data_IF_424630575052
#
_entry.id   IF_424630575052
#
_cell.length_a   1.000
_cell.length_b   1.000
_cell.length_c   1.000
_cell.angle_alpha   90.00
_cell.angle_beta   90.00
_cell.angle_gamma   90.00
#
_symmetry.space_group_name_H-M   'P 1'
#
loop_
_entity.id
_entity.type
_entity.pdbx_description
1 polymer ?
#
# COMPACT_ATOMS: atom_id res chain seq x y z
N UNK A 1 66.79 -34.21 -9.14
CA UNK A 1 66.48 -34.05 -7.86
C UNK A 1 65.04 -33.52 -7.51
N UNK A 2 64.34 -35.13 -6.96
CA UNK A 2 63.77 -35.10 -5.44
C UNK A 2 63.22 -33.79 -4.68
N UNK A 3 61.97 -33.94 -4.47
CA UNK A 3 61.23 -35.17 -3.83
C UNK A 3 59.54 -34.93 -3.97
N UNK A 4 59.37 -36.12 -4.37
CA UNK A 4 58.07 -37.22 -3.94
C UNK A 4 57.52 -36.53 -2.40
N UNK A 5 56.59 -35.90 -2.17
CA UNK A 5 55.66 -36.54 -0.83
C UNK A 5 54.08 -36.46 -0.98
N UNK A 6 53.32 -37.28 -1.15
CA UNK A 6 52.34 -38.04 -0.15
C UNK A 6 51.22 -37.61 0.71
N UNK A 7 49.77 -37.60 -0.11
CA UNK A 7 48.78 -37.79 0.87
C UNK A 7 48.46 -38.06 1.69
N UNK A 8 47.98 -38.02 2.78
CA UNK A 8 46.83 -38.57 3.24
C UNK A 8 45.54 -37.26 4.23
N UNK A 9 44.56 -37.61 3.97
CA UNK A 9 43.18 -37.63 4.81
C UNK A 9 42.55 -37.09 6.00
N UNK A 10 41.56 -36.60 6.03
CA UNK A 10 40.52 -36.88 7.54
C UNK A 10 40.19 -35.76 8.44
N UNK A 11 38.81 -35.52 8.44
CA UNK A 11 38.28 -35.41 9.78
C UNK A 11 38.82 -34.26 10.70
N UNK A 12 37.20 -33.36 10.26
CA UNK A 12 36.92 -32.38 11.46
C UNK A 12 35.51 -32.51 11.36
N UNK A 13 34.57 -33.66 11.06
CA UNK A 13 33.32 -33.77 11.79
C UNK A 13 33.02 -33.59 13.17
N UNK A 14 32.80 -31.54 13.62
CA UNK A 14 32.19 -31.69 14.85
C UNK A 14 31.73 -30.55 15.05
N UNK A 15 30.73 -29.66 15.76
CA UNK A 15 29.94 -28.66 16.08
C UNK A 15 29.84 -27.80 14.62
N UNK A 16 28.29 -27.36 14.34
CA UNK A 16 27.34 -26.57 14.85
C UNK A 16 26.10 -27.17 14.26
N UNK A 17 26.17 -27.86 15.61
CA UNK A 17 24.40 -28.05 16.29
C UNK A 17 24.17 -27.34 16.98
N UNK A 18 24.05 -25.74 16.46
CA UNK A 18 23.71 -24.59 16.81
C UNK A 18 22.56 -23.76 15.80
N UNK A 19 22.04 -24.30 15.26
CA UNK A 19 21.10 -23.34 14.40
C UNK A 19 19.32 -24.06 14.40
N UNK A 20 19.12 -24.07 15.87
CA UNK A 20 17.54 -24.22 16.04
C UNK A 20 17.06 -23.37 17.89
N UNK A 21 17.32 -22.26 17.45
CA UNK A 21 16.98 -21.11 18.46
C UNK A 21 16.04 -19.86 17.42
N UNK A 22 16.09 -20.10 15.75
CA UNK A 22 15.18 -19.30 15.37
C UNK A 22 13.90 -19.03 16.16
N UNK A 23 13.96 -19.11 17.54
CA UNK A 23 12.42 -18.16 18.05
C UNK A 23 11.70 -16.92 16.62
N UNK A 24 10.62 -17.66 16.15
CA UNK A 24 10.12 -16.82 15.47
C UNK A 24 9.94 -15.02 16.12
N UNK A 25 10.30 -14.30 15.64
CA UNK A 25 10.11 -13.21 16.23
C UNK A 25 9.12 -13.05 15.41
N UNK A 26 7.79 -12.72 16.54
CA UNK A 26 6.53 -12.54 16.20
C UNK A 26 6.57 -11.34 16.03
N UNK A 27 6.45 -10.65 14.33
CA UNK A 27 6.50 -9.36 13.84
C UNK A 27 5.23 -8.89 14.62
N UNK A 28 5.32 -8.14 15.42
CA UNK A 28 3.34 -7.59 16.13
C UNK A 28 3.61 -6.74 14.68
N UNK A 29 2.15 -6.75 14.16
CA UNK A 29 1.97 -6.06 12.95
C UNK A 29 1.92 -4.38 13.88
N UNK A 30 2.57 -3.81 12.82
CA UNK A 30 2.38 -1.96 13.17
C UNK A 30 0.92 -1.62 12.57
N UNK A 31 0.39 -0.88 13.22
CA UNK A 31 -1.13 -0.32 12.58
C UNK A 31 -0.92 1.31 12.97
N UNK A 32 -1.23 2.00 12.36
CA UNK A 32 -1.42 3.28 12.19
C UNK A 32 -2.67 3.71 12.67
N UNK A 33 -2.57 5.10 13.68
CA UNK A 33 -4.05 5.56 14.26
C UNK A 33 -3.93 6.83 14.29
N UNK A 34 -5.14 7.85 14.47
CA UNK A 34 -5.14 8.93 14.91
C UNK A 34 -5.19 9.59 15.81
N UNK A 35 -3.95 9.93 16.16
CA UNK A 35 -3.70 10.49 17.63
C UNK A 35 -5.00 11.12 18.12
N UNK A 36 -6.34 11.82 17.65
CA UNK A 36 -7.34 12.66 18.43
C UNK A 36 -7.99 10.97 18.71
N UNK A 37 -8.29 10.15 17.42
CA UNK A 37 -9.32 8.97 18.23
C UNK A 37 -8.51 7.84 19.16
N UNK A 38 -7.07 7.80 19.08
CA UNK A 38 -6.62 7.42 19.56
C UNK A 38 -6.62 7.90 21.35
N UNK A 39 -6.30 9.12 21.47
CA UNK A 39 -6.49 9.96 22.93
C UNK A 39 -7.80 10.04 23.76
N UNK A 40 -8.58 9.21 22.59
CA UNK A 40 -10.18 9.51 23.11
C UNK A 40 -10.33 8.02 24.28
N UNK A 41 -9.62 6.95 23.61
CA UNK A 41 -9.85 6.08 24.24
C UNK A 41 -9.34 6.19 25.73
N UNK A 42 -10.16 4.80 26.56
CA UNK A 42 -9.38 4.74 27.79
C UNK A 42 -8.15 4.43 28.19
N UNK A 43 -7.41 4.26 29.62
CA UNK A 43 -6.35 3.85 29.42
C UNK A 43 -5.53 1.91 29.32
N UNK A 44 -7.15 1.32 29.62
CA UNK A 44 -7.38 0.36 29.58
C UNK A 44 -7.65 -0.37 28.19
N UNK A 45 -8.21 0.36 27.20
CA UNK A 45 -8.34 -0.14 26.09
C UNK A 45 -6.95 0.59 25.10
N UNK A 46 -6.15 1.28 25.57
CA UNK A 46 -4.93 1.50 24.98
C UNK A 46 -3.79 0.30 25.07
N UNK A 47 -3.59 -0.24 26.25
CA UNK A 47 -3.01 -1.24 26.66
C UNK A 47 -3.46 -2.44 25.99
N UNK A 48 -4.54 -2.68 25.98
CA UNK A 48 -5.06 -3.92 25.17
C UNK A 48 -4.45 -4.15 23.73
N UNK A 49 -4.99 -2.71 23.34
CA UNK A 49 -4.33 -3.03 21.53
C UNK A 49 -2.54 -2.86 21.63
N UNK A 50 -1.75 -1.89 22.63
CA UNK A 50 -0.47 -2.56 22.75
C UNK A 50 0.10 -3.59 22.86
N UNK A 51 -0.29 -4.32 23.84
CA UNK A 51 -0.60 -5.91 23.73
C UNK A 51 -0.28 -6.89 22.86
N UNK A 52 -0.62 -6.54 21.59
CA UNK A 52 -0.65 -7.35 20.44
C UNK A 52 -0.28 -6.57 19.04
N UNK A 53 -0.23 -4.96 18.95
CA UNK A 53 0.11 -4.31 18.12
C UNK A 53 1.00 -3.20 18.60
N UNK A 54 1.91 -2.68 17.41
CA UNK A 54 2.75 -1.15 17.62
C UNK A 54 1.91 -0.09 16.73
N UNK A 55 2.13 0.69 17.68
CA UNK A 55 0.90 1.75 17.37
C UNK A 55 1.70 2.73 16.92
N UNK A 56 1.36 3.30 15.87
CA UNK A 56 1.73 4.28 15.04
C UNK A 56 0.65 5.45 15.33
N UNK A 57 1.09 6.62 16.13
CA UNK A 57 0.58 7.66 16.33
C UNK A 57 0.65 8.90 14.84
N UNK A 58 -0.57 8.92 14.21
CA UNK A 58 -0.78 10.06 13.09
C UNK A 58 -1.09 11.13 13.84
N UNK A 59 -0.43 12.00 13.87
CA UNK A 59 -0.29 13.29 14.17
C UNK A 59 -1.32 14.14 13.56
N UNK A 60 -2.51 14.99 14.20
CA UNK A 60 -3.66 15.74 13.18
C UNK A 60 -3.36 16.37 11.97
N UNK A 61 -1.58 17.03 11.91
CA UNK A 61 -1.62 18.03 10.94
C UNK A 61 -0.64 16.80 9.45
N UNK A 62 -0.45 15.59 9.90
CA UNK A 62 -0.36 14.56 8.42
C UNK A 62 -0.69 14.23 7.68
N UNK A 63 -2.94 14.15 8.35
CA UNK A 63 -3.70 13.76 7.37
C UNK A 63 -4.46 14.48 7.21
N UNK A 64 -5.58 14.53 5.88
CA UNK A 64 -6.44 15.02 5.85
C UNK A 64 -7.34 14.87 4.89
N UNK A 65 -8.59 15.30 4.97
CA UNK A 65 -9.56 15.13 3.58
C UNK A 65 -9.47 16.09 2.74
N UNK A 66 -9.83 15.61 0.98
CA UNK A 66 -9.72 16.58 0.21
C UNK A 66 -11.21 17.18 0.05
N UNK A 67 -11.60 18.43 0.50
CA UNK A 67 -12.59 18.72 0.21
C UNK A 67 -13.00 19.81 -1.18
N UNK A 68 -11.63 20.14 -1.69
CA UNK A 68 -12.09 20.67 -3.06
C UNK A 68 -10.22 20.51 -4.00
N UNK A 69 -10.79 20.53 -5.02
CA UNK A 69 -9.16 20.54 -5.89
C UNK A 69 -9.63 20.85 -7.35
N UNK A 70 -9.68 22.34 -7.39
CA UNK A 70 -9.28 22.82 -8.80
C UNK A 70 -8.39 22.67 -9.39
N UNK A 71 -8.30 22.33 -11.07
CA UNK A 71 -7.59 21.56 -11.62
C UNK A 71 -7.73 22.92 -12.76
N UNK A 72 -5.98 23.04 -13.19
CA UNK A 72 -6.04 24.00 -14.12
C UNK A 72 -4.87 22.79 -15.44
N UNK A 73 -5.03 23.26 -16.48
CA UNK A 73 -4.16 22.50 -17.54
C UNK A 73 -3.21 23.68 -18.17
N UNK A 74 -1.90 23.14 -17.82
CA UNK A 74 -0.65 24.06 -17.88
C UNK A 74 -0.06 23.34 -19.08
N UNK A 75 -0.56 22.87 -19.86
CA UNK A 75 0.37 21.52 -20.72
C UNK A 75 0.38 22.38 -21.69
N UNK A 76 2.06 22.58 -22.16
CA UNK A 76 2.17 23.50 -23.54
C UNK A 76 2.81 22.39 -24.66
N UNK A 77 1.89 22.53 -25.77
CA UNK A 77 2.03 21.31 -26.85
C UNK A 77 3.35 21.22 -27.75
N UNK A 78 3.68 20.88 -28.17
CA UNK A 78 5.06 20.43 -28.71
C UNK A 78 4.89 21.43 -30.34
N UNK A 79 6.22 22.39 -30.39
CA UNK A 79 6.31 23.03 -31.96
C UNK A 79 6.75 22.41 -33.05
N UNK A 80 6.44 22.32 -34.07
CA UNK A 80 6.85 21.64 -35.52
C UNK A 80 7.66 22.54 -36.53
N UNK A 81 6.90 24.01 -36.25
CA UNK A 81 7.86 25.33 -37.28
C UNK A 81 8.85 25.00 -37.32
N UNK A 82 10.12 25.03 -36.83
CA UNK A 82 11.31 24.79 -37.21
C UNK A 82 11.98 23.66 -38.20
N UNK A 83 11.02 22.54 -37.52
CA UNK A 83 11.41 21.09 -38.55
C UNK A 83 10.86 21.74 -39.64
N UNK A 84 9.25 22.10 -40.00
CA UNK A 84 8.79 22.28 -41.11
C UNK A 84 9.43 23.57 -42.30
N UNK A 85 10.10 24.57 -41.14
CA UNK A 85 10.79 25.34 -42.09
C UNK A 85 11.87 24.61 -42.82
N UNK A 86 12.65 24.05 -41.65
CA UNK A 86 14.02 23.75 -42.17
C UNK A 86 13.94 22.34 -43.12
N UNK A 87 13.10 21.65 -43.28
CA UNK A 87 12.44 20.74 -44.27
C UNK A 87 12.73 21.65 -45.42
N UNK A 88 11.31 22.65 -45.33
CA UNK A 88 11.29 23.23 -47.09
C UNK A 88 12.41 24.31 -47.21
N UNK A 89 13.57 24.56 -46.13
CA UNK A 89 14.61 25.16 -47.15
C UNK A 89 15.86 24.17 -47.78
N UNK A 90 15.84 23.29 -47.21
CA UNK A 90 16.50 21.85 -47.49
C UNK A 90 16.25 21.66 -48.93
N UNK A 91 14.51 21.53 -49.00
CA UNK A 91 14.01 21.05 -50.22
C UNK A 91 14.53 21.75 -51.08
N UNK A 92 14.61 23.59 -51.07
CA UNK A 92 14.10 24.49 -51.64
C UNK A 92 15.86 24.88 -52.61
N UNK A 93 17.10 24.31 -51.41
CA UNK A 93 18.17 24.38 -51.66
C UNK A 93 18.44 23.54 -52.53
N UNK A 94 18.00 22.44 -52.03
CA UNK A 94 18.29 20.96 -53.10
C UNK A 94 17.88 21.27 -54.48
N UNK A 95 16.59 21.33 -54.81
CA UNK A 95 15.76 22.15 -55.78
C UNK A 95 16.58 23.07 -56.64
N UNK A 96 17.50 24.49 -56.26
CA UNK A 96 18.01 24.74 -56.99
C UNK A 96 19.45 24.65 -57.21
N UNK A 97 19.75 23.84 -56.47
CA UNK A 97 21.18 22.88 -56.44
C UNK A 97 21.05 21.87 -57.94
N UNK A 98 19.85 21.13 -57.88
CA UNK A 98 19.45 20.29 -58.90
C UNK A 98 19.31 20.59 -60.00
N UNK A 99 18.74 21.94 -60.39
CA UNK A 99 18.61 22.79 -61.44
C UNK A 99 19.89 22.98 -62.15
N UNK A 100 20.68 23.70 -61.38
CA UNK A 100 22.23 24.11 -61.83
C UNK A 100 22.96 23.33 -62.77
N UNK A 101 23.34 21.62 -61.79
CA UNK A 101 23.68 21.15 -61.61
C UNK A 101 23.28 19.80 -62.93
N UNK A 102 21.58 20.09 -63.15
CA UNK A 102 21.24 19.09 -63.76
C UNK A 102 20.77 17.61 -63.40
N UNK A 103 21.03 17.56 -62.43
CA UNK A 103 21.19 15.55 -61.38
C UNK A 103 20.10 15.73 -60.67
N UNK A 104 18.78 15.44 -60.92
CA UNK A 104 17.66 15.52 -59.78
C UNK A 104 17.51 13.89 -59.30
N UNK A 105 17.36 14.01 -58.25
CA UNK A 105 17.19 12.69 -57.67
C UNK A 105 16.06 12.37 -56.34
N UNK A 106 15.11 12.01 -56.56
CA UNK A 106 14.25 11.92 -55.32
C UNK A 106 14.58 11.17 -53.95
N UNK A 107 15.41 10.31 -54.10
CA UNK A 107 16.30 10.28 -53.07
C UNK A 107 16.81 10.85 -52.46
N UNK A 108 17.58 11.81 -52.95
CA UNK A 108 18.59 12.81 -52.47
C UNK A 108 17.65 13.79 -52.01
N UNK A 109 16.59 14.27 -52.57
CA UNK A 109 15.80 14.71 -52.13
C UNK A 109 15.07 14.99 -50.83
N UNK A 110 14.91 13.71 -50.63
CA UNK A 110 14.50 13.61 -49.26
C UNK A 110 15.16 13.49 -48.01
N UNK A 111 16.40 12.85 -48.26
CA UNK A 111 17.56 12.78 -47.42
C UNK A 111 17.48 14.58 -47.35
N UNK A 112 17.66 15.47 -48.23
CA UNK A 112 17.77 17.06 -47.78
C UNK A 112 16.96 17.28 -46.90
N UNK A 113 15.21 17.16 -47.86
CA UNK A 113 13.98 17.17 -46.90
C UNK A 113 14.16 16.60 -45.21
N UNK A 114 14.64 15.24 -44.64
CA UNK A 114 14.99 14.64 -43.38
C UNK A 114 16.21 15.59 -42.62
N UNK A 115 17.43 15.90 -43.52
CA UNK A 115 18.12 16.56 -42.86
C UNK A 115 18.06 18.06 -42.40
N UNK A 116 17.19 18.62 -43.21
CA UNK A 116 16.50 19.79 -42.90
C UNK A 116 15.61 20.32 -41.68
N UNK A 117 14.50 19.13 -41.91
CA UNK A 117 13.55 18.48 -40.50
C UNK A 117 14.29 18.60 -39.51
N UNK A 118 15.48 17.23 -39.15
CA UNK A 118 16.26 17.39 -38.07
C UNK A 118 16.94 18.55 -37.73
N UNK A 119 17.86 19.40 -38.52
CA UNK A 119 18.22 20.56 -38.45
C UNK A 119 17.32 21.46 -37.66
N UNK A 120 16.17 21.59 -38.64
CA UNK A 120 14.79 22.44 -38.07
C UNK A 120 14.25 22.14 -36.75
N UNK A 121 14.28 20.96 -36.39
CA UNK A 121 13.33 20.26 -35.00
C UNK A 121 14.38 20.52 -33.77
N UNK A 122 15.56 20.40 -33.90
CA UNK A 122 16.77 20.89 -32.83
C UNK A 122 16.27 22.71 -31.94
N UNK A 123 15.77 23.27 -32.71
CA UNK A 123 15.07 24.26 -32.60
C UNK A 123 13.73 24.41 -31.90
N UNK A 124 12.85 23.39 -31.89
CA UNK A 124 11.81 23.07 -31.44
C UNK A 124 11.67 22.65 -30.18
N UNK A 125 10.26 23.52 -29.45
CA UNK A 125 9.86 23.26 -28.28
C UNK A 125 9.45 21.46 -27.89
N UNK A 126 9.93 20.95 -26.79
CA UNK A 126 9.14 19.76 -26.44
C UNK A 126 7.80 19.90 -26.22
N UNK A 127 6.84 18.83 -26.35
CA UNK A 127 5.57 19.07 -24.82
C UNK A 127 6.04 18.61 -24.00
N UNK A 128 5.10 19.81 -23.00
CA UNK A 128 5.22 19.41 -21.40
C UNK A 128 3.73 19.15 -21.38
N UNK A 129 3.78 18.29 -20.54
CA UNK A 129 2.22 17.54 -19.53
C UNK A 129 2.11 18.39 -18.37
N UNK A 130 1.18 19.25 -17.90
CA UNK A 130 1.82 19.78 -16.32
C UNK A 130 0.42 20.20 -16.32
N UNK A 131 -0.28 19.59 -15.44
CA UNK A 131 -1.89 20.31 -14.73
C UNK A 131 -1.49 20.73 -12.75
N UNK A 132 -2.24 22.08 -12.74
CA UNK A 132 -1.67 22.72 -11.43
C UNK A 132 -3.35 22.35 -10.78
N UNK A 133 -3.27 21.79 -9.27
CA UNK A 133 -4.19 21.65 -8.67
C UNK A 133 -4.26 22.41 -7.19
N UNK A 134 -5.27 23.29 -7.12
CA UNK A 134 -4.49 24.21 -5.58
C UNK A 134 -6.23 22.88 -4.43
N UNK A 135 -5.27 21.88 -3.81
CA UNK A 135 -6.18 21.25 -2.77
C UNK A 135 -6.34 22.06 -1.48
N UNK A 136 -7.57 22.19 -1.63
CA UNK A 136 -8.53 22.62 0.06
C UNK A 136 -8.82 21.43 0.67
N UNK A 137 -7.87 21.15 1.86
CA UNK A 137 -7.60 20.44 2.97
C UNK A 137 -8.23 20.48 4.02
N UNK A 138 -9.17 19.79 4.74
CA UNK A 138 -9.52 19.64 5.90
C UNK A 138 -9.26 18.67 7.09
N UNK A 139 -8.25 19.27 7.82
CA UNK A 139 -7.50 18.62 8.68
C UNK A 139 -8.01 18.08 10.03
N UNK A 140 -7.91 17.14 10.56
CA UNK A 140 -8.31 15.92 11.82
C UNK A 140 -9.03 17.29 12.87
N UNK A 141 -8.10 18.36 12.92
CA UNK A 141 -8.53 19.03 14.10
C UNK A 141 -9.84 20.40 13.67
N UNK A 142 -10.22 20.05 12.41
CA UNK A 142 -11.11 20.90 11.48
C UNK A 142 -10.50 22.11 11.10
N UNK A 143 -9.37 22.65 10.84
CA UNK A 143 -8.62 23.74 10.40
C UNK A 143 -8.92 23.34 8.91
N UNK A 144 -8.80 24.80 8.21
CA UNK A 144 -9.02 24.46 6.56
C UNK A 144 -7.53 24.83 6.03
N UNK A 145 -6.98 24.34 5.21
CA UNK A 145 -5.90 25.05 4.38
C UNK A 145 -5.52 24.47 2.69
N UNK A 146 -5.16 25.62 2.15
CA UNK A 146 -5.39 25.46 0.69
C UNK A 146 -3.87 25.31 0.24
N UNK A 147 -3.20 24.06 -0.92
CA UNK A 147 -2.11 23.80 -0.87
C UNK A 147 -1.79 23.64 -2.73
N UNK A 148 -1.25 24.28 -3.20
CA UNK A 148 -0.62 24.19 -4.54
C UNK A 148 0.24 23.01 -4.99
N UNK A 149 -0.42 22.04 -5.90
CA UNK A 149 0.35 21.28 -6.22
C UNK A 149 0.45 20.82 -7.52
N UNK A 150 1.53 20.63 -8.35
CA UNK A 150 1.40 20.67 -9.64
C UNK A 150 1.72 19.19 -10.13
N UNK A 151 1.10 18.66 -11.10
CA UNK A 151 1.19 17.02 -11.38
C UNK A 151 1.14 16.75 -13.15
N UNK A 152 1.42 15.53 -13.43
CA UNK A 152 1.91 15.25 -14.54
C UNK A 152 0.20 14.84 -15.09
N UNK A 153 -0.47 14.09 -13.87
CA UNK A 153 -1.49 13.29 -14.41
C UNK A 153 -2.92 14.03 -14.23
N UNK A 154 -3.59 14.20 -15.37
CA UNK A 154 -4.86 15.04 -15.51
C UNK A 154 -6.11 14.94 -14.20
N UNK A 155 -6.05 13.92 -13.66
CA UNK A 155 -6.63 13.67 -12.42
C UNK A 155 -6.49 14.34 -10.82
N UNK A 156 -6.91 14.60 -10.44
CA UNK A 156 -6.50 15.00 -8.88
C UNK A 156 -7.54 13.74 -8.28
N UNK A 157 -7.07 13.72 -6.85
CA UNK A 157 -7.56 13.40 -6.14
C UNK A 157 -9.41 13.30 -5.97
N UNK A 158 -10.25 12.37 -5.63
CA UNK A 158 -11.46 12.40 -5.34
C UNK A 158 -12.13 13.47 -4.16
N UNK A 159 -12.83 14.00 -4.32
CA UNK A 159 -13.73 14.77 -3.39
C UNK A 159 -14.08 13.75 -1.65
N UNK A 160 -14.08 14.04 -0.57
CA UNK A 160 -13.72 13.34 0.55
C UNK A 160 -12.44 12.29 0.63
N UNK A 161 -11.46 12.23 -0.40
CA UNK A 161 -10.53 10.95 0.05
C UNK A 161 -9.66 11.23 0.75
N UNK A 162 -9.67 10.38 1.86
CA UNK A 162 -8.42 10.65 2.78
C UNK A 162 -7.15 10.91 2.38
N UNK A 163 -6.08 11.93 2.56
CA UNK A 163 -4.45 12.06 2.01
C UNK A 163 -3.52 12.26 2.84
N UNK A 164 -2.24 11.64 3.03
CA UNK A 164 -1.41 12.08 3.89
C UNK A 164 -0.46 13.72 3.47
N UNK A 165 -0.52 14.47 4.23
CA UNK A 165 0.52 15.39 3.86
C UNK A 165 2.05 15.54 4.58
N UNK A 166 3.03 15.96 3.86
CA UNK A 166 2.98 17.16 2.61
C UNK A 166 2.95 15.85 1.19
N UNK A 167 2.45 14.10 1.46
CA UNK A 167 3.26 13.42 0.32
C UNK A 167 2.21 13.50 -0.69
N UNK A 168 0.46 13.99 -0.38
CA UNK A 168 -0.53 14.22 -1.24
C UNK A 168 -0.91 12.60 -1.73
N UNK A 169 -0.55 11.60 -0.71
CA UNK A 169 -1.24 9.93 -0.92
C UNK A 169 -2.36 9.78 -0.87
N UNK A 170 -2.86 8.87 -1.16
CA UNK A 170 -4.16 8.26 -0.48
C UNK A 170 -3.84 7.48 0.64
N UNK A 171 -4.17 7.36 1.84
CA UNK A 171 -4.16 6.90 2.55
C UNK A 171 -5.08 5.74 2.63
N UNK A 172 -4.39 4.32 2.55
CA UNK A 172 -5.37 2.71 2.94
C UNK A 172 -6.18 2.77 4.08
N UNK A 173 -5.43 3.53 4.93
CA UNK A 173 -5.91 3.63 6.69
C UNK A 173 -7.09 4.81 6.86
N UNK A 174 -8.18 4.25 6.94
CA UNK A 174 -9.56 5.23 7.66
C UNK A 174 -9.02 6.28 8.38
N UNK A 175 -8.09 7.02 8.79
CA UNK A 175 -7.26 7.88 9.27
C UNK A 175 -7.88 9.03 9.77
N UNK A 176 -9.18 9.75 8.50
CA UNK A 176 -9.94 11.38 8.83
C UNK A 176 -11.07 10.86 9.38
N UNK A 177 -11.89 9.61 9.45
CA UNK A 177 -12.89 9.66 10.26
C UNK A 177 -13.08 8.54 10.91
N UNK A 178 -11.63 8.13 11.82
CA UNK A 178 -11.68 7.14 12.54
C UNK A 178 -12.00 8.25 14.14
N UNK A 179 -12.87 7.46 14.99
CA UNK A 179 -13.00 7.80 15.88
C UNK A 179 -12.74 6.98 17.24
N UNK A 180 -12.92 7.04 18.46
CA UNK A 180 -12.31 6.01 19.81
C UNK A 180 -13.52 4.67 19.63
N UNK A 181 -14.50 5.04 19.15
CA UNK A 181 -15.91 3.84 18.97
C UNK A 181 -15.41 2.99 17.99
N UNK A 182 -14.85 3.72 16.73
CA UNK A 182 -14.45 2.69 15.33
C UNK A 182 -13.43 1.85 15.67
N UNK A 183 -12.39 2.46 16.61
CA UNK A 183 -10.99 1.79 16.51
C UNK A 183 -11.48 0.68 17.69
N UNK A 184 -12.57 0.98 19.10
CA UNK A 184 -13.28 -0.07 19.84
C UNK A 184 -13.31 -1.72 18.80
N UNK A 185 -14.55 -0.97 17.54
CA UNK A 185 -15.01 -1.85 16.70
C UNK A 185 -13.95 -2.77 16.03
N UNK A 186 -12.92 -2.05 15.45
CA UNK A 186 -12.38 -2.38 14.48
C UNK A 186 -11.01 -3.64 15.10
N UNK A 187 -10.50 -3.55 16.71
CA UNK A 187 -9.56 -4.15 17.12
C UNK A 187 -9.87 -5.00 18.42
N UNK A 188 -11.96 -4.72 18.99
CA UNK A 188 -11.76 -5.58 19.98
C UNK A 188 -12.63 -6.84 20.09
N UNK A 189 -13.09 -7.20 18.66
CA UNK A 189 -13.67 -8.40 18.66
C UNK A 189 -12.65 -9.20 18.40
N UNK A 190 -11.04 -9.06 18.51
CA UNK A 190 -10.08 -10.11 18.13
C UNK A 190 -9.42 -9.80 19.44
N UNK A 191 -9.91 -9.53 20.40
CA UNK A 191 -9.15 -9.82 21.52
C UNK A 191 -10.39 -9.86 23.01
N UNK A 192 -11.47 -10.15 22.60
CA UNK A 192 -12.19 -11.71 23.30
C UNK A 192 -11.67 -12.63 23.15
N UNK A 193 -11.51 -13.22 24.34
CA UNK A 193 -11.06 -14.51 24.05
C UNK A 193 -12.12 -15.46 23.59
N UNK A 194 -11.97 -15.97 22.11
CA UNK A 194 -12.72 -16.92 21.75
C UNK A 194 -13.62 -17.84 22.74
N UNK A 195 -14.46 -17.75 23.11
CA UNK A 195 -15.70 -18.22 23.80
C UNK A 195 -15.53 -20.13 24.01
N UNK A 196 -13.98 -20.20 25.65
CA UNK A 196 -13.36 -21.50 25.23
C UNK A 196 -14.49 -22.28 25.54
N UNK A 197 -14.01 -23.62 24.40
CA UNK A 197 -15.38 -24.63 23.89
C UNK A 197 -15.88 -25.41 25.69
N UNK A 198 -15.31 -24.62 26.74
CA UNK A 198 -15.70 -25.58 28.19
C UNK A 198 -17.37 -24.51 28.23
N UNK A 199 -17.85 -22.94 27.62
CA UNK A 199 -19.09 -22.51 27.76
C UNK A 199 -19.65 -22.52 27.11
N UNK A 200 -19.78 -23.17 26.04
CA UNK A 200 -20.72 -23.73 24.97
C UNK A 200 -21.13 -24.93 25.83
N UNK A 201 -20.40 -25.43 26.79
CA UNK A 201 -21.38 -26.96 27.93
C UNK A 201 -22.22 -26.55 28.35
N UNK A 202 -22.23 -25.22 28.91
CA UNK A 202 -23.04 -24.60 30.32
C UNK A 202 -24.27 -24.00 30.13
N UNK A 203 -24.46 -23.73 28.54
CA UNK A 203 -25.55 -22.92 28.26
C UNK A 203 -26.78 -23.75 27.62
N UNK A 204 -26.88 -25.49 27.75
CA UNK A 204 -27.86 -26.41 27.78
C UNK A 204 -28.55 -26.28 29.17
N UNK A 205 -29.33 -25.82 29.38
CA UNK A 205 -30.57 -26.16 30.58
C UNK A 205 -31.09 -27.03 30.62
N UNK A 206 -30.18 -28.41 30.52
CA UNK A 206 -30.51 -29.64 30.84
C UNK A 206 -30.04 -30.86 31.02
N UNK A 207 -28.70 -30.55 30.28
CA UNK A 207 -27.33 -31.54 31.09
C UNK A 207 -27.14 -31.85 32.16
N UNK A 208 -27.11 -33.60 32.73
CA UNK A 208 -27.30 -33.62 33.95
C UNK A 208 -25.68 -34.82 34.14
N UNK A 209 -24.79 -34.78 34.71
CA UNK A 209 -23.89 -35.91 35.04
C UNK A 209 -24.61 -37.13 34.99
N UNK A 210 -24.53 -37.89 34.15
CA UNK A 210 -24.82 -39.55 34.06
C UNK A 210 -23.44 -40.02 34.15
N UNK A 211 -24.13 -40.94 35.36
CA UNK A 211 -23.32 -42.58 35.95
C UNK A 211 -23.43 -43.67 35.50
N UNK A 212 -23.02 -44.20 34.30
CA UNK A 212 -23.52 -45.52 33.61
C UNK A 212 -22.40 -46.97 34.32
N UNK A 213 -22.72 -47.42 35.15
CA UNK A 213 -22.80 -48.74 36.20
C UNK A 213 -20.83 -47.85 36.96
N UNK A 214 -19.73 -48.25 36.46
CA UNK A 214 -19.03 -48.07 37.31
C UNK A 214 -17.23 -47.27 35.97
N UNK A 215 -18.13 -46.47 35.13
CA UNK A 215 -17.58 -46.17 33.48
C UNK A 215 -17.79 -44.39 34.25
N UNK A 216 -17.00 -43.56 33.99
CA UNK A 216 -16.75 -42.39 34.13
C UNK A 216 -18.01 -41.40 33.56
N UNK A 217 -18.22 -40.54 34.58
CA UNK A 217 -19.87 -39.49 34.14
C UNK A 217 -19.44 -39.03 33.25
N UNK A 218 -20.53 -39.13 32.29
CA UNK A 218 -20.79 -38.00 30.80
C UNK A 218 -21.99 -37.58 31.19
N UNK A 219 -21.67 -35.93 30.26
CA UNK A 219 -22.70 -34.93 30.39
C UNK A 219 -23.57 -35.70 29.28
N UNK A 220 -25.11 -35.73 30.04
CA UNK A 220 -26.36 -36.17 28.80
C UNK A 220 -27.80 -35.47 29.36
N UNK A 221 -28.86 -35.67 28.45
CA UNK A 221 -30.04 -35.10 29.26
C UNK A 221 -30.65 -35.82 30.06
N UNK A 222 -31.35 -35.77 30.93
CA UNK A 222 -31.79 -36.52 32.03
C UNK A 222 -32.78 -37.82 31.31
N UNK A 223 -33.13 -36.99 30.33
CA UNK A 223 -34.18 -38.56 29.85
C UNK A 223 -33.13 -39.65 29.15
N UNK A 224 -32.36 -39.16 28.42
CA UNK A 224 -31.36 -39.97 28.07
C UNK A 224 -30.41 -40.79 28.74
N UNK A 225 -30.38 -40.45 30.09
CA UNK A 225 -29.94 -40.83 31.30
C UNK A 225 -30.94 -42.30 31.80
N UNK A 226 -31.65 -41.96 32.00
CA UNK A 226 -33.07 -42.66 32.51
C UNK A 226 -33.18 -43.70 31.71
N UNK A 227 -32.97 -43.67 29.92
CA UNK A 227 -33.23 -44.42 28.98
C UNK A 227 -32.07 -45.52 29.25
N UNK A 228 -30.96 -44.99 29.51
CA UNK A 228 -29.63 -46.18 29.45
C UNK A 228 -29.56 -46.72 30.33
N UNK A 229 -30.57 -46.83 31.63
CA UNK A 229 -30.42 -47.08 33.26
C UNK A 229 -29.01 -46.42 34.09
N UNK A 230 -28.75 -45.63 33.29
CA UNK A 230 -27.73 -44.14 33.97
C UNK A 230 -28.71 -44.32 35.24
N UNK A 231 -27.00 -43.57 36.84
CA UNK A 231 -27.44 -42.96 37.63
C UNK A 231 -27.26 -41.25 37.51
N UNK A 232 -28.05 -40.46 37.90
CA UNK A 232 -28.10 -38.97 37.98
C UNK A 232 -26.91 -38.73 38.79
N UNK A 233 -25.84 -37.88 39.12
CA UNK A 233 -25.32 -37.29 39.71
C UNK A 233 -25.34 -36.08 40.15
N UNK A 234 -25.61 -35.53 41.20
CA UNK A 234 -25.50 -34.24 41.19
C UNK A 234 -24.39 -33.90 41.71
#
# INVERSE_FOLDING_TARGET
MHTIWNKPARASLLAIWALALCGGAMAQDAIRVSQLAWNGLAPSDKKLIQQRYIVELAAPDTFATVVDNPGVDESTPATTIHADKGAAQASADYLDKAEKEGNYSRAKHRAAELAGRAAGAALDTPAKTQFRFNYTLQFADGSIKSYQQVRRDRFGHALGTCILVPEYTVSDEPLCNQTAAALRTAYFPRLQPQPSVSARAAADKGQVMCQLGTIVAASSSAEKCQAAQGRVVQ
#
